data_IF_917036355065
#
_entry.id   IF_917036355065
#
_cell.length_a   1.000
_cell.length_b   1.000
_cell.length_c   1.000
_cell.angle_alpha   90.00
_cell.angle_beta   90.00
_cell.angle_gamma   90.00
#
_symmetry.space_group_name_H-M   'P 1'
#
loop_
_entity.id
_entity.type
_entity.pdbx_description
1 polymer ?
#
# COMPACT_ATOMS: atom_id res chain seq x y z
N UNK A 1 6.20 -3.34 -17.49
CA UNK A 1 5.78 -2.29 -16.21
C UNK A 1 4.78 -1.73 -17.19
N UNK A 2 3.74 -2.06 -16.25
CA UNK A 2 2.44 -1.06 -15.60
C UNK A 2 2.32 0.27 -15.77
N UNK A 3 1.46 1.03 -16.47
CA UNK A 3 1.49 2.12 -16.02
C UNK A 3 -0.01 2.64 -16.01
N UNK A 4 -0.04 3.43 -15.03
CA UNK A 4 -1.49 4.35 -15.30
C UNK A 4 -1.77 5.46 -16.29
N UNK A 5 -2.59 5.32 -17.19
CA UNK A 5 -3.14 6.91 -17.65
C UNK A 5 -3.47 7.93 -16.78
N UNK A 6 -3.19 9.48 -17.46
CA UNK A 6 -3.85 10.41 -16.84
C UNK A 6 -5.11 10.03 -16.68
N UNK A 7 -6.19 9.74 -16.43
CA UNK A 7 -7.54 9.00 -16.38
C UNK A 7 -7.86 8.05 -15.41
N UNK A 8 -7.14 7.06 -15.48
CA UNK A 8 -6.72 5.92 -14.38
C UNK A 8 -6.33 6.97 -13.08
N UNK A 9 -5.30 7.52 -12.83
CA UNK A 9 -4.64 7.70 -11.96
C UNK A 9 -5.81 9.27 -11.24
N UNK A 10 -6.45 9.85 -12.19
CA UNK A 10 -7.86 11.09 -11.61
C UNK A 10 -8.52 9.66 -10.85
N UNK A 11 -8.87 8.49 -11.41
CA UNK A 11 -10.22 7.86 -10.76
C UNK A 11 -9.30 6.94 -9.87
N UNK A 12 -8.28 6.56 -9.37
CA UNK A 12 -8.33 6.08 -8.60
C UNK A 12 -7.94 7.27 -7.35
N UNK A 13 -7.71 8.48 -7.86
CA UNK A 13 -7.24 9.53 -6.43
C UNK A 13 -9.17 9.56 -5.80
N UNK A 14 -10.15 9.45 -6.87
CA UNK A 14 -11.44 10.00 -6.62
C UNK A 14 -11.77 9.01 -5.79
N UNK A 15 -11.41 7.47 -6.14
CA UNK A 15 -11.82 6.41 -5.13
C UNK A 15 -11.30 6.36 -4.05
N UNK A 16 -9.84 7.03 -3.78
CA UNK A 16 -9.02 6.99 -2.39
C UNK A 16 -9.99 8.09 -1.69
N UNK A 17 -10.16 9.12 -2.00
CA UNK A 17 -10.96 10.21 -1.44
C UNK A 17 -12.37 9.49 -1.50
N UNK A 18 -13.26 8.65 -1.99
CA UNK A 18 -13.99 8.15 -1.47
C UNK A 18 -14.26 7.22 -0.24
N UNK A 19 -13.41 6.25 -0.25
CA UNK A 19 -12.64 5.59 0.87
C UNK A 19 -12.75 5.89 2.25
N UNK A 20 -11.93 7.80 1.78
CA UNK A 20 -11.15 8.42 2.97
C UNK A 20 -12.78 8.72 3.71
N UNK A 21 -13.90 9.01 2.80
CA UNK A 21 -15.15 9.43 3.25
C UNK A 21 -16.44 8.64 3.90
N UNK A 22 -16.63 7.59 3.53
CA UNK A 22 -17.33 6.25 3.82
C UNK A 22 -16.58 5.30 4.49
N UNK A 23 -15.10 5.00 4.41
CA UNK A 23 -14.79 3.67 5.21
C UNK A 23 -14.56 2.32 4.58
N UNK A 24 -15.05 2.53 3.15
CA UNK A 24 -15.17 1.49 1.86
C UNK A 24 -13.99 0.36 2.24
N UNK A 25 -14.68 -0.98 2.46
CA UNK A 25 -13.65 -2.04 2.52
C UNK A 25 -13.12 -2.59 0.90
N UNK A 26 -11.99 -3.40 0.87
CA UNK A 26 -10.83 -3.77 0.09
C UNK A 26 -11.93 -4.25 -0.50
N UNK A 27 -11.85 -4.68 -2.15
CA UNK A 27 -12.83 -5.63 -2.77
C UNK A 27 -13.74 -4.73 -3.37
N UNK A 28 -13.83 -3.59 -2.91
CA UNK A 28 -15.41 -2.70 -3.45
C UNK A 28 -15.54 -2.22 -4.69
N UNK A 29 -13.96 -1.92 -5.23
CA UNK A 29 -13.77 -1.18 -6.86
C UNK A 29 -12.86 -2.35 -7.38
N UNK A 30 -13.38 -3.71 -7.20
CA UNK A 30 -12.46 -4.49 -8.36
C UNK A 30 -13.31 -4.82 -9.70
N UNK A 31 -14.66 -4.47 -9.48
CA UNK A 31 -15.29 -4.03 -11.46
C UNK A 31 -14.67 -3.03 -11.85
N UNK A 32 -13.94 -1.71 -11.09
CA UNK A 32 -13.47 -0.74 -11.70
C UNK A 32 -12.36 -1.04 -12.02
N UNK A 33 -11.45 -1.39 -11.38
CA UNK A 33 -9.95 -1.31 -12.15
C UNK A 33 -9.71 -2.37 -12.59
N UNK A 34 -8.93 -2.49 -13.13
CA UNK A 34 -8.26 -3.53 -14.19
C UNK A 34 -7.56 -4.66 -13.30
N UNK A 35 -7.70 -5.82 -13.29
CA UNK A 35 -7.35 -6.87 -12.64
C UNK A 35 -5.86 -7.17 -11.99
N UNK A 36 -5.18 -6.51 -13.16
CA UNK A 36 -3.54 -7.29 -13.28
C UNK A 36 -3.22 -5.89 -12.14
N UNK A 37 -4.13 -4.87 -12.00
CA UNK A 37 -3.27 -3.90 -10.88
C UNK A 37 -4.21 -3.78 -9.50
N UNK A 38 -5.14 -4.55 -9.12
CA UNK A 38 -5.98 -4.40 -7.63
C UNK A 38 -4.99 -4.50 -6.68
N UNK A 39 -3.75 -5.20 -6.97
CA UNK A 39 -2.88 -5.27 -5.59
C UNK A 39 -2.18 -4.28 -5.85
N UNK A 40 -1.79 -3.43 -6.77
CA UNK A 40 -1.27 -1.86 -6.68
C UNK A 40 -2.59 -0.94 -6.07
N UNK A 41 -3.75 -0.83 -6.56
CA UNK A 41 -4.41 0.06 -6.08
C UNK A 41 -4.49 -0.45 -4.64
N UNK A 42 -4.94 -1.77 -4.41
CA UNK A 42 -5.09 -1.48 -2.68
C UNK A 42 -4.19 -0.97 -2.34
N UNK A 43 -2.85 -1.68 -2.34
CA UNK A 43 -1.79 -0.74 -1.57
C UNK A 43 -1.65 0.85 -1.68
N UNK A 44 -1.86 1.29 -3.01
CA UNK A 44 -2.36 2.95 -2.88
C UNK A 44 -2.97 3.36 -1.83
N UNK A 45 -4.68 2.57 -1.60
CA UNK A 45 -5.69 3.11 -0.88
C UNK A 45 -4.81 2.96 0.33
N UNK A 46 -4.31 1.51 0.76
CA UNK A 46 -3.83 1.52 2.25
C UNK A 46 -2.82 2.57 2.83
N UNK A 47 -1.82 2.97 2.04
CA UNK A 47 -1.13 3.99 1.92
C UNK A 47 -1.94 5.15 2.19
N UNK A 48 -2.48 5.82 1.06
CA UNK A 48 -3.56 6.66 1.59
C UNK A 48 -3.99 7.31 2.49
N UNK A 49 -4.70 5.92 3.59
CA UNK A 49 -5.63 5.78 4.90
C UNK A 49 -3.85 5.80 5.75
N UNK A 50 -2.98 5.18 5.56
CA UNK A 50 -2.43 5.54 6.95
C UNK A 50 -1.70 6.94 6.67
N UNK A 51 -1.30 7.40 5.52
CA UNK A 51 -0.68 8.72 5.92
C UNK A 51 -1.94 9.69 6.09
N UNK A 52 -3.21 9.49 6.50
CA UNK A 52 -3.77 10.53 6.86
C UNK A 52 -4.32 10.03 8.25
N UNK A 53 -4.02 8.97 8.69
CA UNK A 53 -3.78 8.69 10.31
C UNK A 53 -5.07 7.55 10.68
N UNK A 54 -5.74 6.97 9.30
CA UNK A 54 -6.27 6.01 9.29
C UNK A 54 -5.57 4.65 9.09
N UNK A 55 -4.66 4.24 10.44
CA UNK A 55 -3.86 3.44 9.77
C UNK A 55 -4.71 1.82 10.15
N UNK A 56 -5.26 1.49 11.16
CA UNK A 56 -6.18 0.39 11.01
C UNK A 56 -7.02 0.12 9.61
N UNK A 57 -7.20 0.96 9.29
CA UNK A 57 -7.93 0.89 7.76
C UNK A 57 -7.16 0.58 6.52
N UNK A 58 -6.01 1.34 7.14
CA UNK A 58 -4.79 1.01 6.01
C UNK A 58 -4.08 -0.09 5.80
N UNK A 59 -4.02 -0.72 7.29
CA UNK A 59 -3.77 -2.08 7.57
C UNK A 59 -4.93 -3.02 6.86
N UNK A 60 -5.80 -2.96 6.71
CA UNK A 60 -6.61 -4.04 6.18
C UNK A 60 -6.57 -3.84 4.41
N UNK A 61 -6.52 -2.91 3.97
CA UNK A 61 -6.20 -2.22 2.52
C UNK A 61 -4.87 -3.15 2.03
N UNK A 62 -4.08 -2.65 3.11
CA UNK A 62 -2.11 -3.21 2.29
C UNK A 62 -2.28 -4.71 2.71
N UNK A 63 -3.27 -5.80 3.51
CA UNK A 63 -3.44 -6.58 3.70
C UNK A 63 -4.46 -7.52 2.43
N UNK A 64 -4.83 -6.58 1.71
CA UNK A 64 -5.11 -7.30 0.72
C UNK A 64 -4.94 -7.26 -0.64
N UNK A 65 -3.87 -6.09 -0.56
CA UNK A 65 -2.53 -6.05 -1.38
C UNK A 65 -1.89 -7.19 -1.22
N UNK A 66 -1.41 -7.35 -0.17
CA UNK A 66 -0.19 -8.03 0.12
C UNK A 66 -0.71 -9.70 -0.25
N UNK A 67 -1.89 -10.15 -0.27
CA UNK A 67 -2.20 -11.43 -0.90
C UNK A 67 -2.31 -11.66 -2.65
N UNK A 68 -2.57 -10.69 -3.23
CA UNK A 68 -2.27 -10.21 -4.59
C UNK A 68 -0.94 -10.07 -4.70
N UNK A 69 0.34 -9.81 -4.29
CA UNK A 69 1.62 -9.60 -4.59
C UNK A 69 2.18 -11.01 -5.46
N UNK A 70 2.11 -10.82 -6.81
CA UNK A 70 2.98 -11.86 -7.55
C UNK A 70 4.46 -11.41 -7.90
N UNK A 71 5.04 -12.36 -8.18
CA UNK A 71 6.91 -12.02 -9.04
C UNK A 71 8.15 -11.63 -8.09
N UNK A 72 7.40 -12.12 -6.56
CA UNK A 72 8.55 -11.82 -5.66
C UNK A 72 9.25 -10.18 -5.22
N UNK A 73 7.83 -9.24 -5.58
CA UNK A 73 7.73 -7.77 -5.00
C UNK A 73 6.84 -7.49 -4.14
N UNK A 74 7.00 -7.91 -2.68
CA UNK A 74 6.16 -7.96 -1.21
C UNK A 74 6.41 -6.04 -0.85
N UNK A 75 5.56 -5.44 -1.99
CA UNK A 75 6.11 -4.29 -0.99
C UNK A 75 5.17 -3.74 -0.32
N UNK A 76 3.80 -4.44 -0.10
CA UNK A 76 2.88 -3.92 0.43
C UNK A 76 3.32 -4.92 1.61
N UNK A 77 3.45 -5.93 1.99
CA UNK A 77 4.24 -6.77 3.08
C UNK A 77 5.21 -6.06 3.98
N UNK A 78 6.15 -5.48 3.10
CA UNK A 78 6.76 -4.19 3.72
C UNK A 78 6.15 -3.35 4.76
N UNK A 79 5.79 -2.57 3.57
CA UNK A 79 4.42 -1.50 4.31
C UNK A 79 3.84 -1.75 5.53
N UNK A 80 3.18 -2.91 5.62
CA UNK A 80 2.34 -3.69 6.52
C UNK A 80 3.37 -3.85 8.11
N UNK A 81 4.15 -4.09 7.31
CA UNK A 81 5.42 -4.42 8.39
C UNK A 81 5.67 -3.55 9.38
N UNK A 82 6.02 -2.54 8.19
CA UNK A 82 6.67 -1.19 8.64
C UNK A 82 6.02 -0.50 9.83
N UNK A 83 4.22 -0.14 9.03
CA UNK A 83 3.08 0.26 9.80
C UNK A 83 3.42 -0.45 11.08
N UNK A 84 3.05 -1.85 10.98
CA UNK A 84 3.17 -2.28 12.74
C UNK A 84 4.35 -1.64 13.76
N UNK A 85 5.42 -1.72 12.86
CA UNK A 85 6.31 -1.56 14.02
C UNK A 85 6.53 0.32 14.42
N UNK A 86 5.96 1.08 13.70
CA UNK A 86 5.64 2.72 14.00
C UNK A 86 4.37 2.56 14.20
N UNK A 87 3.50 1.65 15.17
CA UNK A 87 1.97 1.83 15.99
C UNK A 87 0.97 3.15 14.37
N UNK A 88 0.89 1.99 13.27
CA UNK A 88 0.32 3.27 12.45
C UNK A 88 0.61 3.86 11.32
N UNK A 89 1.87 4.53 11.98
CA UNK A 89 2.81 5.68 11.35
C UNK A 89 3.75 5.73 9.84
N UNK A 90 3.28 6.44 9.41
CA UNK A 90 4.22 6.14 8.22
C UNK A 90 5.40 7.32 8.57
N UNK A 91 6.44 7.82 9.54
CA UNK A 91 7.57 8.07 10.41
C UNK A 91 8.79 7.85 9.59
N UNK A 92 8.90 9.33 8.83
CA UNK A 92 10.83 8.77 8.39
C UNK A 92 11.66 8.52 9.81
N UNK A 93 12.40 7.20 9.98
CA UNK A 93 13.02 7.28 10.93
C UNK A 93 14.32 8.81 10.84
N UNK A 94 14.50 8.77 12.12
CA UNK A 94 15.37 10.05 12.77
C UNK A 94 16.75 9.71 12.45
N UNK A 95 17.19 8.78 12.35
CA UNK A 95 18.72 8.16 11.57
C UNK A 95 18.39 7.55 10.49
N UNK A 96 19.00 7.99 9.47
CA UNK A 96 19.06 6.44 8.26
C UNK A 96 19.57 5.01 9.31
N UNK A 97 19.22 4.05 8.57
CA UNK A 97 19.56 2.39 8.99
C UNK A 97 19.15 2.47 10.88
N UNK A 98 18.19 2.96 11.06
CA UNK A 98 17.57 2.65 12.47
C UNK A 98 17.40 1.56 13.10
N UNK A 99 16.63 1.52 11.84
CA UNK A 99 15.85 0.01 11.69
C UNK A 99 16.55 -0.91 10.38
N UNK A 100 17.66 -1.36 10.82
CA UNK A 100 18.57 -2.18 9.93
C UNK A 100 17.73 -3.21 8.68
N UNK A 101 16.05 -3.49 8.93
CA UNK A 101 15.40 -4.45 8.56
C UNK A 101 14.92 -4.21 7.13
N UNK A 102 14.84 -3.01 6.59
CA UNK A 102 14.69 -2.18 5.39
C UNK A 102 15.72 -2.69 4.47
N UNK A 103 16.86 -2.51 5.05
CA UNK A 103 18.38 -2.31 4.31
C UNK A 103 18.83 -3.84 4.55
N UNK A 104 19.02 -4.79 5.14
CA UNK A 104 19.06 -6.23 4.98
C UNK A 104 17.44 -7.28 3.91
N UNK A 105 16.71 -7.00 4.22
CA UNK A 105 15.95 -6.98 2.71
C UNK A 105 16.55 -6.76 1.42
N UNK A 106 16.80 -5.43 1.41
CA UNK A 106 16.83 -4.95 0.01
C UNK A 106 18.30 -5.39 -0.08
N UNK A 107 19.31 -5.73 0.42
CA UNK A 107 20.46 -6.57 0.49
C UNK A 107 20.39 -8.12 0.18
N UNK A 108 19.53 -8.90 0.85
CA UNK A 108 19.37 -9.97 0.51
C UNK A 108 18.37 -10.77 -0.59
N UNK A 109 17.94 -9.64 -1.34
CA UNK A 109 16.93 -10.14 -2.83
C UNK A 109 17.97 -9.74 -3.87
N UNK A 110 18.32 -11.43 -4.53
CA UNK A 110 18.76 -11.29 -5.82
C UNK A 110 18.85 -10.59 -6.79
N UNK A 111 19.82 -9.63 -7.75
CA UNK A 111 19.81 -9.38 -8.74
C UNK A 111 19.63 -10.02 -10.11
#
# INVERSE_FOLDING_TARGET
>A
MLFLSSQESAEWSGHAEEVLRSGTAPGTYDGDIRPNLLSAFDYYVGTVLAARGRAAEGIEWLSAAALGEENDLFSAGFLLGFLERHNGRLAMPSVAFADPRPFMHFAGVPM
#
